data_IF_994640379697
#
_entry.id   IF_994640379697
#
_cell.length_a   1.000
_cell.length_b   1.000
_cell.length_c   1.000
_cell.angle_alpha   90.00
_cell.angle_beta   90.00
_cell.angle_gamma   90.00
#
_symmetry.space_group_name_H-M   'P 1'
#
loop_
_entity.id
_entity.type
_entity.pdbx_description
1 polymer ?
#
# COMPACT_ATOMS: atom_id res chain seq x y z
N UNK A 1 -16.61 -7.22 11.96
CA UNK A 1 -15.97 -8.01 11.17
C UNK A 1 -15.47 -6.46 10.51
N UNK A 2 -13.81 -5.84 10.79
CA UNK A 2 -12.91 -5.17 10.27
C UNK A 2 -13.38 -4.57 8.62
N UNK A 3 -13.35 -3.36 8.39
CA UNK A 3 -13.98 -3.21 6.78
C UNK A 3 -12.27 -3.08 6.60
N UNK A 4 -12.34 -4.04 5.45
CA UNK A 4 -11.33 -4.02 4.48
C UNK A 4 -10.97 -2.33 3.85
N UNK A 5 -10.01 -1.61 4.19
CA UNK A 5 -9.74 -0.72 3.45
C UNK A 5 -8.44 -0.21 2.46
N UNK A 6 -8.29 -0.55 1.10
CA UNK A 6 -7.27 -0.69 0.61
C UNK A 6 -5.95 0.61 0.49
N UNK A 7 -6.84 1.77 0.77
CA UNK A 7 -6.37 2.99 0.94
C UNK A 7 -5.18 2.69 2.24
N UNK A 8 -5.95 2.10 3.07
CA UNK A 8 -4.68 2.15 4.16
C UNK A 8 -3.88 1.32 3.84
N UNK A 9 -3.98 -0.39 3.74
CA UNK A 9 -2.83 -1.15 2.66
C UNK A 9 -1.85 -0.23 2.13
N UNK A 10 -2.18 0.51 1.34
CA UNK A 10 -1.37 1.02 0.37
C UNK A 10 -0.71 2.09 0.94
N UNK A 11 -1.03 2.83 2.36
CA UNK A 11 0.11 3.95 2.87
C UNK A 11 0.53 3.05 3.78
N UNK A 12 0.27 1.93 4.74
CA UNK A 12 1.30 0.78 5.37
C UNK A 12 2.30 0.35 4.41
N UNK A 13 2.08 0.12 2.98
CA UNK A 13 2.82 -0.62 2.40
C UNK A 13 3.91 0.08 1.48
N UNK A 14 3.90 1.25 1.86
CA UNK A 14 4.58 2.40 1.28
C UNK A 14 5.49 3.06 2.42
N UNK A 15 4.71 2.66 3.90
CA UNK A 15 5.80 3.05 4.92
C UNK A 15 7.21 1.56 5.17
N UNK A 16 6.20 0.28 5.21
CA UNK A 16 6.93 -1.02 4.88
C UNK A 16 8.34 -0.87 4.24
N UNK A 17 7.44 -0.60 2.69
CA UNK A 17 8.74 -0.42 1.78
C UNK A 17 9.91 0.37 2.06
N UNK A 18 9.59 1.40 2.61
CA UNK A 18 10.29 2.50 3.10
C UNK A 18 11.54 2.31 4.51
N UNK A 19 10.90 1.48 5.05
CA UNK A 19 11.78 0.94 6.45
C UNK A 19 12.09 -0.11 5.86
N UNK A 20 11.75 -0.75 4.77
CA UNK A 20 12.54 -2.30 4.25
C UNK A 20 11.84 -3.29 4.95
N UNK A 21 11.01 -3.32 5.68
CA UNK A 21 9.84 -4.15 6.27
C UNK A 21 9.64 -4.95 5.40
N UNK A 22 8.90 -4.85 4.10
CA UNK A 22 9.05 -5.85 2.91
C UNK A 22 9.69 -5.47 1.44
N UNK A 23 9.58 -6.51 0.65
CA UNK A 23 10.22 -6.29 -0.53
C UNK A 23 9.53 -5.53 -2.10
N UNK A 24 9.85 -5.33 -2.56
CA UNK A 24 9.06 -5.05 -3.61
C UNK A 24 8.33 -6.21 -4.35
N UNK A 25 8.71 -7.19 -4.64
CA UNK A 25 7.98 -8.31 -4.74
C UNK A 25 6.95 -8.73 -3.87
N UNK A 26 7.17 -7.91 -2.17
CA UNK A 26 5.45 -8.67 -1.62
C UNK A 26 4.65 -7.42 -1.82
N UNK A 27 5.76 -6.06 -2.19
CA UNK A 27 4.19 -4.86 -2.50
C UNK A 27 3.49 -5.61 -3.83
N UNK A 28 4.13 -5.87 -4.90
CA UNK A 28 3.28 -6.08 -6.19
C UNK A 28 2.08 -7.39 -5.98
N UNK A 29 2.79 -8.54 -4.51
CA UNK A 29 1.87 -9.34 -4.40
C UNK A 29 0.23 -8.28 -3.70
N UNK A 30 0.93 -7.57 -2.80
CA UNK A 30 -0.45 -7.16 -1.95
C UNK A 30 -1.12 -6.18 -3.38
N UNK A 31 -0.37 -5.55 -3.81
CA UNK A 31 -0.76 -4.75 -5.25
C UNK A 31 -1.82 -5.46 -5.61
N UNK A 32 -1.43 -6.76 -6.18
CA UNK A 32 -2.28 -7.66 -7.04
C UNK A 32 -3.22 -8.18 -6.32
N UNK A 33 -3.31 -8.25 -5.33
CA UNK A 33 -4.34 -8.64 -4.32
C UNK A 33 -5.75 -7.84 -4.68
N UNK A 34 -5.06 -6.41 -4.15
CA UNK A 34 -6.02 -5.61 -4.39
C UNK A 34 -6.58 -5.17 -5.70
N UNK A 35 -6.02 -5.56 -6.69
CA UNK A 35 -6.35 -5.14 -7.98
C UNK A 35 -7.59 -6.54 -8.22
N UNK A 36 -7.25 -7.53 -8.19
CA UNK A 36 -8.13 -8.84 -7.87
C UNK A 36 -9.41 -8.63 -7.54
N UNK A 37 -9.47 -7.87 -6.45
CA UNK A 37 -10.32 -7.42 -5.46
C UNK A 37 -11.53 -6.13 -6.03
N UNK A 38 -10.40 -5.54 -7.59
CA UNK A 38 -11.42 -4.64 -7.66
C UNK A 38 -10.89 -3.36 -7.17
N UNK A 39 -9.82 -2.93 -6.30
CA UNK A 39 -9.31 -2.15 -5.33
C UNK A 39 -7.77 -1.71 -5.63
N UNK A 40 -7.32 -1.79 -6.64
CA UNK A 40 -6.23 -1.60 -6.69
C UNK A 40 -5.92 0.00 -6.63
N UNK A 41 -6.95 0.57 -7.29
CA UNK A 41 -6.86 1.77 -7.31
C UNK A 41 -6.49 3.04 -5.96
N UNK A 42 -7.75 2.42 -5.31
CA UNK A 42 -7.98 2.51 -3.65
C UNK A 42 -6.03 2.56 -3.06
N UNK A 43 -6.04 1.72 -3.54
CA UNK A 43 -4.18 1.29 -2.90
C UNK A 43 -3.64 1.98 -3.53
N UNK A 44 -3.33 2.27 -4.72
CA UNK A 44 -2.30 3.15 -5.29
C UNK A 44 -2.67 4.30 -4.66
N UNK A 45 -3.65 4.98 -4.99
CA UNK A 45 -3.89 6.23 -3.72
C UNK A 45 -3.06 5.96 -2.55
N UNK A 46 -3.61 4.94 -1.75
CA UNK A 46 -2.62 5.29 -0.40
C UNK A 46 -1.15 4.58 -0.30
N UNK A 47 -0.97 4.24 -1.43
CA UNK A 47 0.54 4.28 -1.57
C UNK A 47 1.12 5.49 -1.78
N UNK A 48 0.91 6.40 -2.72
CA UNK A 48 1.25 7.57 -3.16
C UNK A 48 1.33 8.36 -1.52
N UNK A 49 0.07 8.55 -1.06
CA UNK A 49 -0.07 9.38 -0.04
C UNK A 49 1.36 9.08 0.57
N UNK A 50 0.80 7.43 1.54
CA UNK A 50 2.15 6.73 2.58
C UNK A 50 3.70 7.32 1.83
N UNK A 51 3.84 7.24 1.34
CA UNK A 51 5.31 7.28 0.28
C UNK A 51 5.34 9.13 0.32
N UNK A 52 4.49 9.95 0.56
CA UNK A 52 4.19 11.31 -0.09
C UNK A 52 4.72 11.91 2.00
N UNK A 53 4.46 10.99 2.54
CA UNK A 53 4.35 11.15 4.12
C UNK A 53 6.35 10.81 4.48
N UNK A 54 5.95 9.66 4.57
CA UNK A 54 7.78 9.32 4.25
C UNK A 54 8.71 10.15 3.90
N UNK A 55 8.76 10.63 2.63
CA UNK A 55 9.27 11.08 2.31
C UNK A 55 9.82 12.69 2.39
N UNK A 56 8.67 13.41 3.16
CA UNK A 56 8.81 14.55 3.91
C UNK A 56 8.85 14.91 4.78
N UNK A 57 9.32 13.76 5.77
CA UNK A 57 9.55 13.58 7.36
C UNK A 57 10.82 13.75 7.50
#
# INVERSE_FOLDING_TARGET
>A
MGRYNPEKDGEEAAEDIAEGEITKEELIEKYKDAKFRGQGEAFKKGYAKGAEKTFNE
#
